data_IF_440084798060
#
_entry.id   IF_440084798060
#
_cell.length_a   1.000
_cell.length_b   1.000
_cell.length_c   1.000
_cell.angle_alpha   90.00
_cell.angle_beta   90.00
_cell.angle_gamma   90.00
#
_symmetry.space_group_name_H-M   'P 1'
#
loop_
_entity.id
_entity.type
_entity.pdbx_description
1 polymer ?
#
# COMPACT_ATOMS: atom_id res chain seq x y z
N UNK A 1 49.20 21.39 17.76
CA UNK A 1 47.56 21.66 17.87
C UNK A 1 47.42 20.42 17.83
N UNK A 2 47.39 20.01 16.44
CA UNK A 2 46.21 18.77 16.22
C UNK A 2 46.55 17.13 16.85
N UNK A 3 47.57 16.97 16.82
CA UNK A 3 48.34 15.77 17.53
C UNK A 3 47.82 15.39 19.04
N UNK A 4 47.34 16.85 19.99
CA UNK A 4 46.83 16.18 20.47
C UNK A 4 45.63 15.86 20.81
N UNK A 5 44.67 17.13 20.23
CA UNK A 5 43.03 16.69 19.91
C UNK A 5 42.82 15.43 19.44
N UNK A 6 43.82 14.85 18.42
CA UNK A 6 43.73 13.06 17.98
C UNK A 6 43.60 12.30 19.03
N UNK A 7 44.35 12.26 19.91
CA UNK A 7 45.66 11.43 21.11
C UNK A 7 43.64 11.92 21.98
N UNK A 8 43.01 13.03 22.41
CA UNK A 8 42.20 12.90 23.56
C UNK A 8 40.75 12.43 22.72
N UNK A 9 40.60 12.56 21.37
CA UNK A 9 39.58 12.02 20.54
C UNK A 9 39.64 10.53 21.00
N UNK A 10 40.79 9.90 20.55
CA UNK A 10 41.08 8.23 20.87
C UNK A 10 41.16 8.09 22.18
N UNK A 11 41.23 8.47 23.03
CA UNK A 11 40.94 8.06 24.16
C UNK A 11 39.81 8.20 25.07
N UNK A 12 38.72 9.15 24.72
CA UNK A 12 37.30 9.51 24.31
C UNK A 12 36.47 8.35 24.10
N UNK A 13 37.04 7.81 22.84
CA UNK A 13 36.58 6.63 22.08
C UNK A 13 36.31 5.33 22.87
N UNK A 14 37.79 4.73 23.69
CA UNK A 14 38.18 4.05 23.92
C UNK A 14 37.55 3.25 25.73
N UNK A 15 37.24 4.49 26.01
CA UNK A 15 36.47 4.81 26.87
C UNK A 15 35.01 4.66 27.10
N UNK A 16 34.82 5.05 25.87
CA UNK A 16 32.89 5.13 26.06
C UNK A 16 33.00 3.19 25.66
N UNK A 17 33.85 2.76 24.72
CA UNK A 17 33.82 1.12 24.09
C UNK A 17 34.18 0.60 25.48
N UNK A 18 34.67 0.50 26.56
CA UNK A 18 35.29 0.04 27.70
C UNK A 18 34.23 0.09 28.46
N UNK A 19 33.07 1.39 28.58
CA UNK A 19 32.09 1.76 29.23
C UNK A 19 31.05 0.47 28.97
N UNK A 20 30.49 0.55 27.48
CA UNK A 20 29.44 -0.03 26.93
C UNK A 20 29.89 -1.50 27.02
N UNK A 21 30.71 -2.12 27.13
CA UNK A 21 31.41 -3.47 27.19
C UNK A 21 31.22 -3.64 28.74
N UNK A 22 31.19 -3.04 29.77
CA UNK A 22 31.29 -3.38 30.98
C UNK A 22 29.45 -3.38 31.46
N UNK A 23 28.91 -2.67 30.68
CA UNK A 23 27.24 -2.88 30.84
C UNK A 23 26.61 -4.16 30.32
N UNK A 24 27.91 -5.15 29.45
CA UNK A 24 27.41 -6.29 28.78
C UNK A 24 27.94 -7.64 29.36
N UNK A 25 28.65 -7.20 30.56
CA UNK A 25 29.23 -8.24 31.23
C UNK A 25 28.51 -9.12 32.56
N UNK A 26 27.57 -8.02 32.71
CA UNK A 26 26.36 -8.28 34.07
C UNK A 26 25.03 -8.64 33.80
N UNK A 27 24.90 -8.64 32.37
CA UNK A 27 23.61 -9.58 31.56
C UNK A 27 23.46 -11.35 32.28
N UNK A 28 24.97 -11.83 32.24
CA UNK A 28 24.71 -13.34 32.62
C UNK A 28 24.60 -13.81 33.81
N UNK A 29 24.51 -13.09 34.27
CA UNK A 29 23.79 -13.04 35.77
C UNK A 29 22.35 -13.13 36.30
N UNK A 30 22.00 -12.20 35.15
CA UNK A 30 20.57 -12.05 35.37
C UNK A 30 19.19 -13.02 35.02
N UNK A 31 19.83 -13.52 33.43
CA UNK A 31 18.83 -14.61 32.78
C UNK A 31 19.16 -16.21 33.47
N UNK A 32 20.11 -16.43 33.67
CA UNK A 32 20.32 -17.73 34.34
C UNK A 32 20.27 -18.68 33.12
N UNK A 33 20.82 -18.43 31.74
CA UNK A 33 21.29 -19.38 31.00
C UNK A 33 22.73 -19.11 30.53
N UNK A 34 23.55 -20.53 30.66
CA UNK A 34 24.48 -20.96 30.68
C UNK A 34 24.56 -21.45 29.17
N UNK A 35 25.07 -20.33 28.31
CA UNK A 35 25.26 -20.78 26.90
C UNK A 35 27.52 -21.26 26.81
N UNK A 36 27.30 -22.48 26.66
CA UNK A 36 28.84 -22.76 26.31
C UNK A 36 29.32 -22.62 25.32
N UNK A 37 30.50 -21.78 25.33
CA UNK A 37 31.04 -21.32 24.64
C UNK A 37 31.99 -22.33 23.26
N UNK A 38 31.70 -21.95 22.55
CA UNK A 38 32.65 -22.50 21.41
C UNK A 38 34.09 -22.80 21.17
N UNK A 39 34.55 -22.30 22.14
CA UNK A 39 35.95 -22.83 22.44
C UNK A 39 36.45 -24.26 22.25
N UNK A 40 36.21 -25.19 23.29
CA UNK A 40 35.59 -26.61 23.83
C UNK A 40 35.25 -27.60 22.46
N UNK A 41 35.71 -27.12 21.30
CA UNK A 41 35.11 -27.95 20.21
C UNK A 41 36.15 -28.18 19.59
N UNK A 42 37.17 -27.67 19.70
CA UNK A 42 38.74 -27.95 18.70
C UNK A 42 39.94 -28.40 19.60
N UNK A 43 39.56 -29.10 20.95
CA UNK A 43 40.22 -29.96 21.54
C UNK A 43 40.09 -31.22 21.75
N UNK A 44 39.59 -32.45 21.23
CA UNK A 44 39.11 -33.78 20.74
C UNK A 44 39.56 -34.27 20.06
N UNK A 45 40.19 -34.03 18.86
CA UNK A 45 40.40 -35.06 17.79
C UNK A 45 42.09 -35.60 17.76
N UNK A 46 42.46 -35.98 18.57
CA UNK A 46 43.69 -37.14 18.58
C UNK A 46 43.96 -37.83 20.23
N UNK A 47 42.93 -39.58 19.75
CA UNK A 47 43.72 -40.43 20.06
C UNK A 47 41.93 -41.33 20.28
N UNK A 48 42.34 -43.08 19.66
CA UNK A 48 41.51 -43.97 19.46
C UNK A 48 39.99 -44.13 18.73
N UNK A 49 40.47 -45.17 17.86
CA UNK A 49 39.92 -45.89 16.81
C UNK A 49 38.79 -46.73 17.81
N UNK A 50 37.54 -46.26 17.79
CA UNK A 50 35.93 -47.35 18.09
C UNK A 50 35.09 -46.89 16.88
N UNK A 51 34.47 -47.91 16.04
CA UNK A 51 34.06 -47.78 15.27
C UNK A 51 32.89 -47.58 15.80
N UNK A 52 32.38 -46.29 15.27
CA UNK A 52 30.09 -45.92 15.32
C UNK A 52 30.20 -46.39 13.53
N UNK A 53 28.98 -47.10 13.88
CA UNK A 53 28.54 -47.63 12.50
C UNK A 53 27.82 -46.58 11.46
N UNK A 54 28.10 -46.40 10.29
CA UNK A 54 27.95 -45.49 9.36
C UNK A 54 26.14 -44.99 9.32
N UNK A 55 25.47 -45.79 10.02
CA UNK A 55 24.10 -45.91 9.80
C UNK A 55 23.56 -44.16 10.97
N UNK A 56 24.14 -43.75 11.91
CA UNK A 56 23.92 -42.30 12.62
C UNK A 56 24.23 -41.10 11.82
N UNK A 57 24.22 -40.77 10.89
CA UNK A 57 24.35 -38.97 9.91
C UNK A 57 23.79 -39.12 8.87
N UNK A 58 22.77 -39.33 8.90
CA UNK A 58 21.89 -39.38 7.19
C UNK A 58 21.23 -38.30 7.81
N UNK A 59 21.99 -36.71 7.76
CA UNK A 59 21.36 -35.46 7.42
C UNK A 59 20.30 -35.50 6.44
N UNK A 60 18.91 -36.16 6.13
CA UNK A 60 18.14 -36.08 5.25
C UNK A 60 18.99 -34.61 4.22
N UNK A 61 19.04 -35.11 3.62
CA UNK A 61 19.09 -33.86 1.92
C UNK A 61 17.81 -32.88 2.34
N UNK A 62 18.34 -31.67 2.62
CA UNK A 62 17.09 -30.69 2.86
C UNK A 62 17.63 -30.23 1.15
N UNK A 63 16.09 -30.98 0.86
CA UNK A 63 15.87 -30.74 -0.77
C UNK A 63 16.11 -29.10 -1.02
N UNK A 64 17.08 -28.75 -1.74
CA UNK A 64 17.08 -26.95 -1.82
C UNK A 64 15.94 -27.01 -3.01
N UNK A 65 14.98 -26.40 -2.51
CA UNK A 65 13.86 -27.04 -3.64
C UNK A 65 13.99 -25.24 -4.46
N UNK A 66 14.88 -25.79 -5.91
CA UNK A 66 15.37 -25.46 -6.88
C UNK A 66 13.85 -23.82 -6.93
N UNK A 67 14.06 -22.47 -7.20
CA UNK A 67 12.76 -22.00 -7.75
C UNK A 67 12.67 -22.66 -9.01
N UNK A 68 11.11 -22.37 -9.36
CA UNK A 68 10.73 -22.65 -10.34
C UNK A 68 11.58 -21.73 -11.21
N UNK A 69 11.53 -22.43 -12.84
CA UNK A 69 12.48 -21.38 -13.28
C UNK A 69 11.38 -20.14 -13.78
N UNK A 70 10.37 -20.32 -13.76
CA UNK A 70 9.94 -18.78 -13.42
C UNK A 70 9.90 -17.69 -12.17
N UNK A 71 10.72 -18.10 -11.51
CA UNK A 71 11.26 -17.39 -9.76
C UNK A 71 12.59 -16.42 -10.31
N UNK A 72 12.23 -15.31 -10.63
CA UNK A 72 13.88 -14.64 -9.78
C UNK A 72 14.41 -14.40 -8.56
N UNK A 73 15.67 -14.44 -8.62
CA UNK A 73 16.68 -14.22 -7.33
C UNK A 73 16.32 -12.56 -7.55
N UNK A 74 16.39 -12.30 -6.20
CA UNK A 74 16.10 -10.40 -6.50
C UNK A 74 17.32 -9.70 -7.32
N UNK A 75 18.77 -10.22 -7.23
CA UNK A 75 19.67 -9.49 -7.79
C UNK A 75 19.22 -9.91 -9.48
N UNK A 76 18.79 -10.90 -10.02
CA UNK A 76 18.41 -10.97 -11.23
C UNK A 76 16.79 -10.24 -11.64
N UNK A 77 16.06 -10.21 -10.60
CA UNK A 77 15.06 -9.30 -10.81
C UNK A 77 15.09 -7.70 -10.59
N UNK A 78 16.51 -7.00 -10.03
CA UNK A 78 16.66 -6.00 -10.12
C UNK A 78 16.83 -5.34 -11.36
N UNK A 79 18.14 -6.54 -11.92
CA UNK A 79 18.68 -6.17 -13.21
C UNK A 79 17.30 -5.91 -14.79
N UNK A 80 16.44 -6.79 -14.10
CA UNK A 80 15.21 -7.15 -15.19
C UNK A 80 14.81 -5.33 -15.12
N UNK A 81 14.47 -5.28 -13.95
CA UNK A 81 13.39 -3.80 -13.72
C UNK A 81 14.21 -2.61 -13.86
N UNK A 82 15.33 -2.17 -13.37
CA UNK A 82 15.75 -1.00 -12.61
C UNK A 82 15.47 0.21 -13.97
N UNK A 83 15.87 -0.63 -15.08
CA UNK A 83 15.73 0.48 -15.88
C UNK A 83 14.68 1.02 -16.91
N UNK A 84 13.15 0.46 -15.82
CA UNK A 84 11.96 1.03 -16.36
C UNK A 84 11.41 1.77 -14.97
N UNK A 85 12.63 2.18 -13.78
CA UNK A 85 12.24 2.84 -12.58
C UNK A 85 12.61 3.92 -12.46
N UNK A 86 12.23 5.23 -12.54
CA UNK A 86 12.33 6.28 -12.79
C UNK A 86 12.73 7.11 -11.37
N UNK A 87 13.46 8.50 -11.34
CA UNK A 87 13.04 9.44 -10.31
C UNK A 87 12.01 10.48 -10.67
N UNK A 88 11.10 11.01 -10.07
CA UNK A 88 10.08 12.22 -10.04
C UNK A 88 10.44 13.30 -9.26
N UNK A 89 11.11 14.27 -9.67
CA UNK A 89 10.70 15.73 -8.96
C UNK A 89 9.44 16.39 -9.08
N UNK A 90 9.16 17.01 -8.00
CA UNK A 90 8.01 17.69 -8.28
C UNK A 90 9.28 19.66 -7.27
N UNK A 91 9.15 20.73 -8.18
CA UNK A 91 9.55 21.43 -7.90
C UNK A 91 9.39 22.48 -8.10
N UNK A 92 9.48 23.74 -7.50
CA UNK A 92 9.25 24.95 -7.90
C UNK A 92 10.57 25.94 -8.24
N UNK A 93 9.98 26.23 -9.65
CA UNK A 93 11.28 27.46 -9.77
C UNK A 93 11.81 28.21 -9.04
N UNK A 94 10.53 28.68 -7.86
CA UNK A 94 11.39 29.70 -7.18
C UNK A 94 11.73 29.76 -5.87
N UNK A 95 11.58 28.19 -5.39
CA UNK A 95 11.67 27.50 -4.26
C UNK A 95 12.61 25.94 -4.44
N UNK A 96 14.04 26.10 -4.67
CA UNK A 96 14.69 25.16 -5.10
C UNK A 96 14.70 23.45 -3.96
N UNK A 97 14.57 24.16 -2.60
CA UNK A 97 14.77 23.36 -1.32
C UNK A 97 13.48 23.00 -0.83
N UNK A 98 11.86 23.61 -1.80
CA UNK A 98 10.73 22.13 -1.44
C UNK A 98 10.47 21.78 -2.63
N UNK A 99 11.55 20.99 -2.71
CA UNK A 99 11.22 19.92 -3.89
C UNK A 99 10.54 18.50 -3.45
N UNK A 100 10.01 18.41 -3.74
CA UNK A 100 9.53 16.83 -3.67
C UNK A 100 9.93 15.71 -4.41
N UNK A 101 10.27 14.78 -3.88
CA UNK A 101 10.91 13.42 -4.39
C UNK A 101 10.07 12.39 -4.14
N UNK A 102 10.01 11.05 -5.28
CA UNK A 102 9.33 10.37 -5.37
C UNK A 102 9.97 9.33 -6.77
N UNK A 103 9.30 8.53 -6.49
CA UNK A 103 9.78 7.37 -7.87
C UNK A 103 8.39 6.71 -8.89
N UNK A 104 8.74 6.70 -9.74
CA UNK A 104 7.44 5.45 -11.34
C UNK A 104 8.02 4.84 -11.90
N UNK A 105 7.55 4.53 -12.95
CA UNK A 105 7.64 3.31 -13.62
C UNK A 105 6.99 3.64 -14.79
N UNK A 106 8.13 2.72 -15.95
CA UNK A 106 7.19 3.18 -17.25
C UNK A 106 5.95 2.24 -17.58
N UNK A 107 5.08 2.87 -17.60
CA UNK A 107 3.86 1.84 -18.16
C UNK A 107 3.72 1.67 -19.82
N UNK A 108 3.92 2.67 -20.19
CA UNK A 108 4.15 1.97 -22.15
C UNK A 108 5.25 2.82 -23.28
N UNK A 109 5.18 2.20 -23.84
CA UNK A 109 6.19 2.24 -25.11
C UNK A 109 5.67 4.09 -25.46
N UNK A 110 4.73 4.17 -25.09
CA UNK A 110 4.62 5.85 -25.76
C UNK A 110 4.89 7.10 -24.75
N UNK A 111 5.37 6.49 -23.59
CA UNK A 111 5.91 8.31 -22.61
C UNK A 111 5.24 8.03 -21.12
N UNK A 112 4.31 7.26 -20.74
CA UNK A 112 3.62 7.63 -20.08
C UNK A 112 4.12 6.82 -18.65
N UNK A 113 4.11 7.59 -17.46
CA UNK A 113 4.75 7.08 -16.09
C UNK A 113 4.05 7.10 -15.25
N UNK A 114 3.77 6.11 -14.57
CA UNK A 114 2.63 6.29 -13.19
C UNK A 114 3.88 6.29 -12.26
N UNK A 115 2.90 7.14 -11.34
CA UNK A 115 3.08 7.11 -9.87
C UNK A 115 2.09 7.47 -9.20
N UNK A 116 2.36 7.89 -7.61
CA UNK A 116 1.56 8.37 -6.76
C UNK A 116 1.24 10.14 -6.85
N UNK A 117 -0.30 9.98 -6.58
CA UNK A 117 -0.97 11.57 -7.04
C UNK A 117 -0.07 12.71 -5.91
N UNK A 118 0.21 12.01 -4.57
CA UNK A 118 1.11 12.64 -3.27
C UNK A 118 2.37 12.94 -3.83
N UNK A 119 3.21 12.89 -5.29
CA UNK A 119 4.29 12.99 -5.35
C UNK A 119 4.28 14.20 -5.99
N UNK A 120 3.13 14.12 -7.19
CA UNK A 120 3.03 15.51 -7.97
C UNK A 120 2.01 16.74 -7.22
N UNK A 121 1.38 16.25 -6.79
CA UNK A 121 0.85 17.20 -5.84
C UNK A 121 1.33 18.35 -5.22
N UNK A 122 2.79 18.54 -4.98
CA UNK A 122 3.62 19.69 -4.38
C UNK A 122 3.05 21.12 -4.92
N UNK A 123 2.31 21.59 -5.47
CA UNK A 123 1.98 22.46 -6.31
C UNK A 123 3.39 23.57 -6.86
N UNK A 124 4.43 22.69 -6.99
CA UNK A 124 5.45 22.83 -8.01
C UNK A 124 4.77 23.34 -9.76
N UNK A 125 5.40 23.92 -10.30
CA UNK A 125 5.09 24.54 -12.14
C UNK A 125 6.32 23.43 -12.38
N UNK A 126 6.94 22.94 -11.91
CA UNK A 126 8.01 21.90 -12.52
C UNK A 126 8.15 20.66 -12.54
N UNK A 127 7.82 19.19 -13.70
CA UNK A 127 8.32 18.07 -13.11
C UNK A 127 8.95 17.23 -14.07
N UNK A 128 10.15 17.08 -13.47
CA UNK A 128 11.25 16.60 -14.21
C UNK A 128 11.50 14.82 -13.63
N UNK A 129 11.22 13.74 -14.86
CA UNK A 129 11.49 12.72 -14.90
C UNK A 129 13.07 12.35 -15.14
N UNK A 130 13.64 11.36 -14.05
CA UNK A 130 15.13 11.45 -14.20
C UNK A 130 15.07 9.46 -14.36
N UNK A 131 15.57 9.35 -16.12
CA UNK A 131 15.97 7.81 -15.60
C UNK A 131 17.59 7.34 -15.62
N UNK A 132 17.49 6.29 -15.04
CA UNK A 132 18.68 5.57 -13.87
C UNK A 132 19.87 5.60 -15.02
N UNK A 133 19.87 6.11 -15.51
CA UNK A 133 21.40 6.49 -16.88
C UNK A 133 21.95 8.37 -16.06
N UNK A 134 20.86 8.71 -15.59
CA UNK A 134 21.19 10.02 -14.94
C UNK A 134 20.74 11.28 -16.23
N UNK A 135 20.07 10.88 -16.82
CA UNK A 135 19.06 11.75 -17.98
C UNK A 135 18.20 12.16 -17.83
N UNK A 136 17.55 13.85 -17.86
CA UNK A 136 16.18 14.23 -17.29
C UNK A 136 15.79 14.65 -18.34
N UNK A 137 14.51 14.25 -18.04
CA UNK A 137 13.45 14.79 -18.92
C UNK A 137 12.35 15.39 -18.51
N UNK A 138 11.88 16.93 -19.25
CA UNK A 138 10.56 17.20 -18.76
C UNK A 138 9.18 15.99 -19.13
N UNK A 139 8.79 16.79 -17.74
CA UNK A 139 7.27 15.72 -17.63
C UNK A 139 6.21 16.59 -17.53
N UNK A 140 4.97 16.33 -18.37
CA UNK A 140 3.78 17.05 -18.13
C UNK A 140 2.67 15.91 -17.20
N UNK A 141 1.68 16.45 -16.76
CA UNK A 141 0.70 15.70 -15.92
C UNK A 141 -0.54 15.45 -16.75
N UNK A 142 -1.06 14.32 -17.01
CA UNK A 142 -2.15 13.68 -18.17
C UNK A 142 -3.25 13.68 -17.33
N UNK A 143 -3.29 13.00 -16.12
CA UNK A 143 -3.96 12.83 -15.07
C UNK A 143 -3.92 12.55 -14.04
N UNK A 144 -4.39 12.72 -12.98
CA UNK A 144 -4.91 12.48 -11.83
C UNK A 144 -5.81 12.18 -10.72
N UNK A 145 -5.63 11.35 -9.81
CA UNK A 145 -6.87 10.62 -9.38
C UNK A 145 -6.61 10.80 -7.76
N UNK A 146 -6.56 12.03 -6.57
CA UNK A 146 -6.43 11.59 -5.51
C UNK A 146 -6.98 11.14 -4.85
N UNK A 147 -8.65 9.82 -5.10
CA UNK A 147 -8.68 9.15 -4.38
C UNK A 147 -8.23 8.05 -4.30
N UNK A 148 -7.70 7.81 -5.08
CA UNK A 148 -6.79 5.93 -5.23
C UNK A 148 -5.52 6.67 -5.24
N UNK A 149 -4.77 8.02 -5.00
CA UNK A 149 -3.60 8.53 -4.79
C UNK A 149 -2.55 7.88 -5.94
N UNK A 150 -3.27 8.10 -7.82
CA UNK A 150 -2.25 7.85 -8.53
C UNK A 150 -2.31 8.73 -9.60
N UNK A 151 -1.25 8.85 -9.77
CA UNK A 151 -0.76 10.14 -11.44
C UNK A 151 -0.34 9.31 -12.49
N UNK A 152 -0.59 9.97 -13.56
CA UNK A 152 0.30 9.95 -14.72
C UNK A 152 0.96 10.76 -15.54
N UNK A 153 2.27 10.77 -15.79
CA UNK A 153 2.75 11.52 -16.14
C UNK A 153 3.11 11.11 -17.78
N UNK A 154 3.29 12.31 -18.38
CA UNK A 154 3.77 11.85 -20.05
C UNK A 154 5.21 12.77 -20.20
N UNK A 155 6.50 12.13 -20.27
CA UNK A 155 7.51 12.07 -21.07
C UNK A 155 8.11 12.90 -22.68
N UNK A 156 8.16 13.92 -22.96
CA UNK A 156 8.33 13.79 -24.64
C UNK A 156 10.08 13.53 -24.73
N UNK A 157 10.09 13.60 -25.87
CA UNK A 157 11.64 13.22 -26.62
C UNK A 157 12.73 12.40 -26.04
N UNK A 158 12.10 10.96 -25.26
CA UNK A 158 12.37 9.89 -24.58
C UNK A 158 12.85 8.77 -25.73
N UNK A 159 14.09 8.58 -26.12
CA UNK A 159 13.96 7.13 -27.12
C UNK A 159 13.27 5.74 -26.03
N UNK A 160 12.99 5.11 -27.54
CA UNK A 160 11.97 4.10 -27.06
C UNK A 160 12.96 3.27 -26.73
N UNK A 161 14.20 2.77 -26.92
CA UNK A 161 14.87 2.39 -25.98
C UNK A 161 15.31 2.05 -24.40
N UNK A 162 14.61 3.17 -23.99
CA UNK A 162 14.58 3.66 -22.98
C UNK A 162 12.98 3.62 -21.88
N UNK A 163 12.45 3.33 -22.79
CA UNK A 163 10.97 2.97 -22.27
C UNK A 163 10.49 1.59 -22.08
N UNK A 164 11.03 0.99 -21.47
CA UNK A 164 10.35 -0.31 -21.08
C UNK A 164 9.88 -0.70 -20.44
N UNK A 165 8.53 -1.00 -20.69
CA UNK A 165 6.99 -0.91 -19.55
C UNK A 165 7.66 -2.33 -18.60
N UNK A 166 6.54 -2.07 -17.46
CA UNK A 166 6.64 -3.27 -16.87
C UNK A 166 4.97 -3.72 -16.60
N UNK A 167 5.09 -4.90 -16.55
CA UNK A 167 3.93 -6.01 -16.93
C UNK A 167 3.00 -5.69 -15.62
N UNK A 168 1.79 -5.68 -15.48
CA UNK A 168 0.97 -5.49 -14.50
C UNK A 168 0.57 -6.97 -14.26
N UNK A 169 0.52 -7.27 -12.57
CA UNK A 169 0.05 -8.84 -12.90
C UNK A 169 -1.42 -9.13 -12.71
N UNK A 170 -2.39 -9.87 -11.97
CA UNK A 170 -3.75 -9.28 -11.56
C UNK A 170 -3.24 -9.90 -10.18
N UNK A 171 -3.46 -8.58 -9.18
CA UNK A 171 -3.33 -8.37 -8.23
C UNK A 171 -4.70 -9.10 -7.59
N UNK A 172 -5.70 -9.67 -7.68
CA UNK A 172 -6.94 -10.22 -7.40
C UNK A 172 -5.97 -11.70 -6.81
N UNK A 173 -5.10 -12.65 -7.53
CA UNK A 173 -4.66 -13.70 -7.52
C UNK A 173 -3.24 -13.77 -6.25
N UNK A 174 -3.19 -12.25 -5.43
CA UNK A 174 -2.49 -11.99 -4.85
C UNK A 174 -2.49 -12.80 -2.94
N UNK A 175 -1.64 -13.36 -2.66
CA UNK A 175 -1.93 -13.89 -1.40
C UNK A 175 -0.68 -13.68 -0.21
N UNK A 176 -0.81 -13.27 0.89
CA UNK A 176 -0.77 -12.80 2.04
C UNK A 176 0.37 -14.30 2.18
N UNK A 177 1.85 -14.03 2.33
CA UNK A 177 2.97 -14.67 2.30
C UNK A 177 3.99 -15.23 1.13
N UNK A 178 3.05 -14.58 -0.05
CA UNK A 178 3.84 -14.40 -1.15
C UNK A 178 5.39 -13.14 -1.51
N UNK A 179 5.83 -13.38 -1.63
CA UNK A 179 7.52 -12.74 -1.70
C UNK A 179 7.35 -11.19 -2.58
N UNK A 180 7.65 -10.65 -2.07
CA UNK A 180 7.75 -9.17 -2.91
C UNK A 180 8.71 -8.29 -3.17
N UNK A 181 9.07 -7.47 -3.49
CA UNK A 181 10.23 -6.12 -3.95
C UNK A 181 9.46 -5.13 -4.09
N UNK A 182 9.82 -4.15 -3.59
CA UNK A 182 9.83 -2.84 -3.81
C UNK A 182 10.74 -2.52 -4.25
N UNK A 183 10.80 -1.83 -5.15
CA UNK A 183 11.62 -0.83 -5.93
C UNK A 183 11.78 0.82 -5.79
N UNK A 184 12.64 1.15 -5.71
CA UNK A 184 12.53 2.83 -5.95
C UNK A 184 13.75 3.39 -6.42
N UNK A 185 13.87 4.71 -7.35
CA UNK A 185 14.90 5.15 -7.94
C UNK A 185 15.03 6.96 -7.19
N UNK A 186 15.69 7.00 -5.40
CA UNK A 186 15.58 8.15 -4.63
C UNK A 186 16.23 9.15 -5.17
N UNK A 187 17.33 8.98 -6.04
CA UNK A 187 18.59 9.66 -6.18
C UNK A 187 18.73 10.00 -7.91
N UNK A 188 17.91 9.02 -8.59
CA UNK A 188 18.18 9.65 -9.97
C UNK A 188 19.07 8.34 -10.68
N UNK A 189 20.65 8.00 -9.98
CA UNK A 189 21.30 7.11 -10.27
C UNK A 189 21.56 6.21 -10.11
N UNK A 190 20.93 5.58 -8.96
CA UNK A 190 20.55 3.72 -8.75
C UNK A 190 19.51 3.40 -8.31
N UNK A 191 18.71 2.40 -8.44
CA UNK A 191 17.61 1.98 -8.28
C UNK A 191 17.35 1.81 -6.80
N UNK A 192 16.65 1.82 -5.73
CA UNK A 192 16.99 0.92 -4.32
C UNK A 192 16.32 -0.49 -3.85
N UNK A 193 16.56 -1.38 -3.77
CA UNK A 193 15.56 -2.63 -3.99
C UNK A 193 15.26 -2.78 -2.22
N UNK A 194 13.94 -2.77 -2.14
CA UNK A 194 13.73 -3.60 -0.37
C UNK A 194 12.44 -4.85 -0.76
N UNK A 195 13.26 -6.12 0.11
CA UNK A 195 12.13 -6.90 -0.13
C UNK A 195 11.32 -7.44 0.92
N UNK A 196 10.24 -8.18 1.21
CA UNK A 196 9.66 -8.79 2.66
C UNK A 196 8.61 -9.93 1.47
N UNK A 197 7.22 -9.95 2.06
CA UNK A 197 6.30 -10.51 1.77
C UNK A 197 4.96 -9.46 1.97
N UNK A 198 4.03 -9.97 0.97
CA UNK A 198 2.50 -9.73 1.03
C UNK A 198 2.10 -9.80 3.04
N UNK A 199 1.63 -9.06 3.71
CA UNK A 199 1.31 -9.58 5.09
C UNK A 199 -0.42 -9.04 4.90
N UNK A 200 -0.28 -8.69 4.55
CA UNK A 200 -2.26 -8.54 4.31
C UNK A 200 -3.09 -8.15 2.66
N UNK A 201 -4.28 -8.25 2.40
CA UNK A 201 -5.07 -7.78 1.59
C UNK A 201 -6.11 -7.41 1.56
N UNK A 202 -6.81 -6.67 1.01
CA UNK A 202 -8.02 -6.16 1.42
C UNK A 202 -8.16 -5.02 2.36
N UNK A 203 -7.09 -4.39 2.52
CA UNK A 203 -6.80 -3.32 3.62
C UNK A 203 -7.48 -1.69 3.19
N UNK A 204 -8.09 -1.03 4.49
CA UNK A 204 -8.61 0.13 3.62
C UNK A 204 -7.61 1.15 4.32
N UNK A 205 -7.11 2.37 3.50
CA UNK A 205 -6.67 3.40 4.02
C UNK A 205 -7.52 4.56 3.85
N UNK A 206 -7.26 5.89 4.42
CA UNK A 206 -7.43 6.70 4.22
C UNK A 206 -7.13 7.82 3.22
N UNK A 207 -7.96 8.04 2.37
CA UNK A 207 -7.42 8.89 1.12
C UNK A 207 -6.52 10.44 1.44
N UNK A 208 -5.76 10.56 0.98
CA UNK A 208 -4.69 11.84 1.70
C UNK A 208 -5.53 13.22 1.53
N UNK A 209 -6.17 13.53 0.22
CA UNK A 209 -6.48 14.50 0.47
C UNK A 209 -8.14 14.65 -0.24
N UNK A 210 -9.00 13.27 0.29
CA UNK A 210 -10.43 13.70 0.32
C UNK A 210 -10.83 13.12 1.50
N UNK A 211 -11.49 14.40 2.39
CA UNK A 211 -12.31 14.04 3.74
C UNK A 211 -13.25 12.89 3.47
N UNK A 212 -13.38 11.89 3.98
CA UNK A 212 -14.01 10.83 4.46
C UNK A 212 -13.96 9.66 3.57
N UNK A 213 -13.43 9.64 2.60
CA UNK A 213 -12.68 8.48 1.82
C UNK A 213 -11.70 7.91 1.86
N UNK A 214 -11.61 6.07 1.65
CA UNK A 214 -10.62 5.45 1.63
C UNK A 214 -10.45 4.71 0.32
N UNK A 215 -8.94 4.44 0.68
CA UNK A 215 -8.33 3.82 -0.64
C UNK A 215 -9.05 2.21 -0.49
N UNK A 216 -9.60 1.10 -1.16
CA UNK A 216 -9.81 -0.08 -0.22
C UNK A 216 -9.01 -1.13 -1.47
N UNK A 217 -8.89 -1.57 -1.24
CA UNK A 217 -8.02 -3.36 -1.40
C UNK A 217 -6.63 -3.20 -1.42
N UNK A 218 -6.43 -2.03 -0.53
CA UNK A 218 -4.53 -2.33 -0.53
C UNK A 218 -3.66 -3.29 -0.23
N UNK A 219 -2.69 -3.46 -0.55
CA UNK A 219 -2.12 -4.68 -0.15
C UNK A 219 -1.26 -3.40 0.98
N UNK A 220 -0.90 -4.72 1.64
CA UNK A 220 -0.18 -4.52 3.11
C UNK A 220 1.33 -5.32 2.58
N UNK A 221 2.54 -5.08 3.12
CA UNK A 221 4.02 -5.41 2.68
C UNK A 221 5.03 -5.55 3.90
N UNK A 222 5.56 -5.94 4.73
CA UNK A 222 6.63 -5.86 5.39
C UNK A 222 7.87 -5.24 5.11
N UNK A 223 8.24 -5.57 3.57
CA UNK A 223 8.99 -4.40 2.93
C UNK A 223 9.22 -3.31 3.19
N UNK A 224 10.54 -2.61 3.17
CA UNK A 224 10.18 -1.39 3.85
C UNK A 224 10.15 -0.28 2.53
N UNK A 225 8.93 0.08 2.99
CA UNK A 225 8.58 1.36 2.25
C UNK A 225 8.77 2.59 2.92
N UNK A 226 9.97 3.93 2.27
CA UNK A 226 10.21 5.21 2.85
C UNK A 226 9.93 5.90 1.46
N UNK A 227 10.05 7.19 1.93
CA UNK A 227 10.19 8.18 1.29
C UNK A 227 11.26 8.24 0.06
N UNK A 228 10.53 8.30 -1.04
CA UNK A 228 12.08 7.79 -2.63
C UNK A 228 11.19 6.52 -3.30
N UNK A 229 10.48 5.38 -2.06
CA UNK A 229 10.38 4.35 -3.07
C UNK A 229 8.25 4.39 -3.40
N UNK A 230 8.04 5.67 -2.65
CA UNK A 230 6.32 5.88 -2.91
C UNK A 230 6.46 6.49 -4.38
N UNK A 231 5.42 5.72 -5.34
CA UNK A 231 5.43 5.92 -7.00
C UNK A 231 6.00 4.41 -7.35
N UNK A 232 6.97 4.10 -6.73
CA UNK A 232 7.37 3.02 -7.41
C UNK A 232 6.61 1.49 -7.21
N UNK A 233 7.29 0.30 -7.90
CA UNK A 233 6.66 -0.64 -8.16
C UNK A 233 6.95 -1.35 -6.72
N UNK A 234 5.88 -2.29 -6.61
CA UNK A 234 5.46 -3.37 -5.81
C UNK A 234 5.90 -4.75 -6.77
N UNK A 235 6.80 -5.32 -6.83
CA UNK A 235 6.71 -6.60 -7.69
C UNK A 235 6.79 -7.85 -7.02
N UNK A 236 6.22 -8.63 -7.70
CA UNK A 236 6.59 -10.05 -7.74
C UNK A 236 7.38 -10.72 -7.84
N UNK A 237 8.24 -12.00 -7.66
CA UNK A 237 8.97 -12.86 -7.57
C UNK A 237 9.27 -12.91 -9.28
N UNK A 238 8.69 -12.61 -10.66
CA UNK A 238 8.77 -12.45 -11.65
C UNK A 238 9.04 -11.26 -12.44
N UNK A 239 8.57 -10.26 -11.45
CA UNK A 239 9.18 -9.15 -11.67
C UNK A 239 7.83 -8.28 -12.39
N UNK A 240 6.50 -8.87 -12.04
CA UNK A 240 5.11 -8.14 -12.31
C UNK A 240 5.23 -6.56 -11.19
N UNK A 241 4.39 -5.97 -11.86
CA UNK A 241 3.33 -5.03 -10.86
C UNK A 241 2.69 -5.74 -10.42
N UNK A 242 2.72 -5.93 -8.66
CA UNK A 242 1.02 -5.93 -8.44
C UNK A 242 1.08 -5.11 -7.20
N UNK A 243 1.33 -4.04 -7.37
CA UNK A 243 1.10 -2.82 -6.87
C UNK A 243 1.72 -1.83 -7.07
N UNK A 244 1.50 0.22 -6.57
CA UNK A 244 2.36 0.90 -6.61
C UNK A 244 2.72 1.24 -4.74
N UNK A 245 3.93 1.53 -4.37
CA UNK A 245 4.24 1.67 -3.22
C UNK A 245 3.89 3.01 -2.83
N UNK A 246 3.55 2.87 -1.52
CA UNK A 246 3.13 4.46 -1.23
C UNK A 246 3.45 3.95 0.65
N UNK A 247 3.98 5.47 0.64
CA UNK A 247 4.80 5.61 2.06
C UNK A 247 3.92 6.61 2.61
N UNK A 248 2.53 6.56 2.95
CA UNK A 248 2.25 7.79 2.86
C UNK A 248 1.11 7.28 4.76
N UNK A 249 1.20 5.91 5.23
CA UNK A 249 0.08 5.60 6.37
C UNK A 249 1.65 5.12 7.25
N UNK A 250 2.89 6.03 7.49
CA UNK A 250 4.02 6.19 8.61
C UNK A 250 3.54 7.23 9.35
N UNK A 251 3.15 6.96 10.72
CA UNK A 251 3.12 8.49 12.08
C UNK A 251 3.58 8.71 11.89
N UNK A 252 5.09 8.50 11.95
CA UNK A 252 6.33 8.82 12.09
C UNK A 252 7.06 9.64 11.15
N UNK A 253 6.40 9.44 9.73
CA UNK A 253 7.28 9.73 8.18
C UNK A 253 8.57 8.61 8.37
N UNK A 254 8.58 7.70 8.92
CA UNK A 254 9.92 6.40 8.71
C UNK A 254 8.50 4.89 8.56
N UNK A 255 9.41 3.90 8.23
CA UNK A 255 8.93 2.87 8.15
C UNK A 255 8.88 2.41 9.74
N UNK A 256 7.73 1.64 9.98
CA UNK A 256 7.53 1.48 11.06
C UNK A 256 7.05 -0.49 11.35
N UNK A 257 7.31 -1.16 9.64
CA UNK A 257 7.20 -2.73 9.46
C UNK A 257 5.92 -2.77 9.07
N UNK A 258 5.30 -1.64 8.53
CA UNK A 258 4.28 -2.11 7.80
C UNK A 258 4.56 -0.76 6.60
N UNK A 259 4.23 -1.30 5.56
CA UNK A 259 3.92 -0.67 4.07
C UNK A 259 2.90 -0.91 3.21
N UNK A 260 2.28 0.11 2.82
CA UNK A 260 0.89 -0.37 1.50
C UNK A 260 2.05 -0.20 0.45
N UNK A 261 0.88 -1.13 -0.31
CA UNK A 261 0.98 -0.41 -2.14
C UNK A 261 -0.63 -0.47 -2.34
N UNK A 262 -1.19 0.49 -3.52
CA UNK A 262 -1.76 0.38 -4.74
C UNK A 262 -2.26 -0.67 -5.35
N UNK A 263 -3.14 -1.26 -5.27
CA UNK A 263 -3.01 -2.97 -6.40
C UNK A 263 -2.94 -2.45 -7.72
N UNK A 264 -2.28 -3.47 -8.23
CA UNK A 264 -2.24 -3.62 -10.23
C UNK A 264 -3.42 -3.44 -10.57
N UNK A 265 -4.59 -4.05 -9.74
CA UNK A 265 -6.02 -3.86 -10.77
C UNK A 265 -6.58 -2.68 -10.78
N UNK A 266 -5.97 -1.62 -9.85
CA UNK A 266 -6.81 -0.84 -9.46
C UNK A 266 -6.00 0.37 -10.75
N UNK A 267 -4.42 0.25 -10.79
CA UNK A 267 -4.10 0.74 -11.77
C UNK A 267 -4.62 0.43 -13.22
N UNK A 268 -4.76 -0.92 -13.66
CA UNK A 268 -5.33 -0.98 -14.90
C UNK A 268 -6.68 -0.82 -15.12
N UNK A 269 -7.69 -0.50 -14.16
CA UNK A 269 -9.03 0.10 -13.90
C UNK A 269 -8.94 1.93 -14.44
N UNK A 270 -8.16 2.41 -13.79
CA UNK A 270 -7.62 4.33 -13.70
C UNK A 270 -7.25 4.58 -14.76
N UNK A 271 -6.21 4.17 -14.95
CA UNK A 271 -4.87 4.54 -15.79
C UNK A 271 -5.50 4.86 -16.90
N UNK A 272 -5.92 3.70 -17.76
CA UNK A 272 -6.53 4.29 -19.39
C UNK A 272 -7.90 5.75 -19.24
N UNK A 273 -8.66 6.00 -18.59
CA UNK A 273 -9.39 7.05 -18.08
C UNK A 273 -8.52 8.35 -17.68
N UNK A 274 -7.22 8.38 -17.01
CA UNK A 274 -6.29 9.29 -17.07
C UNK A 274 -5.29 9.43 -18.07
N UNK A 275 -5.20 8.89 -18.82
CA UNK A 275 -4.58 9.19 -20.27
C UNK A 275 -5.58 9.91 -20.97
N UNK A 276 -6.72 9.15 -21.34
CA UNK A 276 -7.41 9.60 -22.29
C UNK A 276 -8.47 10.76 -22.15
N UNK A 277 -8.77 11.56 -20.57
CA UNK A 277 -9.91 12.28 -20.34
C UNK A 277 -9.09 12.99 -19.13
N UNK A 278 -7.90 12.87 -18.67
CA UNK A 278 -6.81 13.06 -17.07
C UNK A 278 -7.54 13.11 -16.15
N UNK A 279 -8.92 12.45 -15.88
CA UNK A 279 -9.88 11.98 -14.82
C UNK A 279 -10.42 10.51 -14.59
N UNK A 280 -10.35 10.16 -13.29
CA UNK A 280 -11.37 8.80 -13.45
C UNK A 280 -12.53 9.39 -12.79
N UNK A 281 -13.22 8.66 -12.69
CA UNK A 281 -15.28 8.81 -12.26
C UNK A 281 -15.32 7.95 -11.48
N UNK A 282 -15.38 8.14 -10.19
CA UNK A 282 -15.88 6.79 -8.94
C UNK A 282 -17.18 6.60 -9.39
N UNK A 283 -17.66 5.07 -8.97
CA UNK A 283 -18.72 4.60 -9.31
C UNK A 283 -19.34 5.38 -7.67
N UNK A 284 -20.70 5.91 -7.44
CA UNK A 284 -21.43 5.94 -6.14
C UNK A 284 -22.76 6.37 -5.84
N UNK A 285 -22.68 5.69 -4.70
CA UNK A 285 -24.75 5.32 -4.21
C UNK A 285 -24.43 6.52 -3.47
N UNK A 286 -24.45 7.08 -2.56
CA UNK A 286 -25.18 8.64 -2.30
C UNK A 286 -25.56 8.59 -0.62
N UNK A 287 -25.42 7.39 0.17
CA UNK A 287 -25.21 7.51 1.15
C UNK A 287 -24.42 7.57 2.07
N UNK A 288 -24.92 8.08 3.59
CA UNK A 288 -24.23 8.40 4.57
C UNK A 288 -24.51 7.43 6.00
N UNK A 289 -24.00 6.91 6.66
CA UNK A 289 -24.00 6.39 8.16
C UNK A 289 -22.95 5.68 8.84
N UNK A 290 -23.63 4.49 9.39
CA UNK A 290 -22.65 3.58 10.43
C UNK A 290 -22.58 2.37 10.30
N UNK A 291 -21.68 1.66 10.25
CA UNK A 291 -21.26 0.36 10.31
C UNK A 291 -22.41 -0.34 11.94
N UNK A 292 -23.02 -1.04 11.96
CA UNK A 292 -24.30 -2.18 13.03
C UNK A 292 -23.23 -2.30 13.95
N UNK A 293 -23.11 -1.54 15.31
CA UNK A 293 -22.74 -2.06 16.42
C UNK A 293 -24.04 -2.78 17.50
N UNK A 294 -23.29 -3.47 18.34
CA UNK A 294 -23.80 -4.52 19.46
C UNK A 294 -25.22 -3.41 19.90
N UNK A 295 -24.73 -2.11 20.15
CA UNK A 295 -25.88 -1.34 20.65
C UNK A 295 -27.03 -0.84 19.61
N UNK A 296 -26.28 -0.72 18.73
CA UNK A 296 -27.21 -0.19 17.56
C UNK A 296 -28.25 -1.29 17.06
N UNK A 297 -27.56 -2.83 17.01
CA UNK A 297 -28.50 -3.53 17.20
C UNK A 297 -29.54 -4.18 18.03
N UNK A 298 -29.36 -4.15 19.42
CA UNK A 298 -29.76 -4.44 20.53
C UNK A 298 -31.32 -3.36 20.25
N UNK A 299 -30.85 -2.06 19.78
CA UNK A 299 -32.41 -1.10 19.88
C UNK A 299 -32.80 -1.25 18.71
N UNK A 300 -32.57 -1.76 18.05
CA UNK A 300 -33.34 -2.26 16.37
C UNK A 300 -34.03 -3.40 16.26
N UNK A 301 -33.53 -4.56 17.65
CA UNK A 301 -34.40 -5.76 17.91
C UNK A 301 -33.62 -6.60 16.93
N UNK A 302 -32.52 -6.44 16.42
CA UNK A 302 -31.44 -7.39 15.49
C UNK A 302 -30.34 -8.35 16.35
N UNK A 303 -31.14 -9.75 16.25
CA UNK A 303 -29.77 -10.74 16.50
C UNK A 303 -28.42 -10.40 16.58
N UNK A 304 -28.35 -10.11 15.26
CA UNK A 304 -26.86 -9.92 14.92
C UNK A 304 -26.47 -8.43 14.98
N UNK A 305 -24.95 -7.71 15.06
CA UNK A 305 -24.85 -6.13 14.40
C UNK A 305 -24.18 -6.59 13.32
N UNK A 306 -24.87 -6.82 12.22
CA UNK A 306 -24.57 -6.40 10.66
C UNK A 306 -25.11 -5.90 9.53
N UNK A 307 -24.24 -5.17 8.87
CA UNK A 307 -24.87 -4.38 8.19
C UNK A 307 -24.27 -2.88 8.05
N UNK A 308 -24.89 -2.01 7.29
CA UNK A 308 -24.43 -0.71 7.36
C UNK A 308 -25.78 0.41 7.56
N UNK A 309 -25.82 0.90 8.81
CA UNK A 309 -27.38 1.85 9.17
C UNK A 309 -27.03 3.19 7.94
N UNK A 310 -27.59 3.33 7.28
CA UNK A 310 -28.01 4.63 6.42
C UNK A 310 -28.63 5.64 7.41
N UNK A 311 -28.30 6.65 7.72
CA UNK A 311 -28.07 8.12 8.56
C UNK A 311 -28.86 8.83 7.83
N UNK A 312 -28.24 9.29 6.27
CA UNK A 312 -28.43 10.37 5.79
C UNK A 312 -28.52 9.84 4.27
N UNK A 313 -29.06 10.53 3.84
CA UNK A 313 -29.10 10.16 2.00
C UNK A 313 -29.05 11.55 1.01
N UNK A 314 -27.83 11.60 0.22
CA UNK A 314 -27.83 12.64 -0.33
C UNK A 314 -28.29 13.12 -1.78
N UNK A 315 -29.33 13.91 -1.80
CA UNK A 315 -30.34 14.85 -2.14
C UNK A 315 -29.78 14.33 -3.95
N UNK A 316 -30.90 13.87 -4.52
CA UNK A 316 -30.24 13.70 -5.81
C UNK A 316 -29.86 12.52 -6.16
N UNK A 317 -29.17 11.84 -5.51
CA UNK A 317 -28.53 10.78 -5.46
C UNK A 317 -28.79 9.24 -6.20
N UNK A 318 -28.32 8.14 -6.42
CA UNK A 318 -28.54 6.81 -6.73
C UNK A 318 -29.56 6.53 -5.78
N UNK A 319 -29.26 6.17 -4.42
CA UNK A 319 -29.71 5.90 -3.06
C UNK A 319 -30.79 6.58 -2.97
N UNK A 320 -31.49 7.58 -3.43
CA UNK A 320 -32.50 8.48 -3.02
C UNK A 320 -33.23 7.99 -4.20
N UNK A 321 -32.90 8.40 -5.56
CA UNK A 321 -34.09 7.70 -6.72
C UNK A 321 -34.45 6.18 -6.60
N UNK A 322 -33.39 5.38 -5.71
CA UNK A 322 -33.67 4.00 -5.31
C UNK A 322 -34.66 3.91 -4.28
N UNK A 323 -35.27 4.87 -3.95
CA UNK A 323 -35.62 5.08 -2.83
C UNK A 323 -35.20 4.25 -1.49
N UNK A 324 -34.30 4.77 -0.75
CA UNK A 324 -33.20 4.11 0.14
C UNK A 324 -33.88 5.23 1.28
N UNK A 325 -34.07 4.86 2.08
CA UNK A 325 -34.08 5.31 3.56
C UNK A 325 -33.30 5.88 4.48
N UNK A 326 -33.40 7.62 4.48
CA UNK A 326 -32.34 8.01 5.48
C UNK A 326 -33.27 7.96 6.74
N UNK A 327 -32.38 7.82 8.26
CA UNK A 327 -32.81 7.78 9.51
C UNK A 327 -33.82 9.37 10.13
N UNK A 328 -34.67 8.94 10.70
CA UNK A 328 -35.60 10.21 11.26
C UNK A 328 -35.48 10.56 12.64
N UNK A 329 -35.09 9.28 13.35
CA UNK A 329 -35.36 9.20 14.67
C UNK A 329 -33.69 9.98 15.73
N UNK A 330 -33.72 10.68 16.19
CA UNK A 330 -32.12 11.54 16.98
C UNK A 330 -32.64 10.11 17.88
N UNK A 331 -30.91 9.61 18.19
CA UNK A 331 -30.88 9.13 19.20
C UNK A 331 -29.18 9.00 19.72
N UNK A 332 -29.04 8.36 21.06
CA UNK A 332 -28.00 8.82 21.55
C UNK A 332 -27.53 7.30 21.67
N UNK A 333 -26.43 6.38 21.48
CA UNK A 333 -26.15 4.79 21.23
C UNK A 333 -24.92 5.00 21.88
N UNK A 334 -24.45 4.02 22.79
CA UNK A 334 -23.18 4.40 23.69
C UNK A 334 -22.51 5.68 23.82
N UNK A 335 -23.18 6.72 23.70
CA UNK A 335 -22.84 7.87 23.92
C UNK A 335 -22.45 8.49 22.70
N UNK A 336 -22.68 7.83 21.28
CA UNK A 336 -23.02 8.58 19.81
C UNK A 336 -23.92 9.02 19.97
N UNK A 337 -23.83 10.54 19.29
CA UNK A 337 -25.66 11.14 18.79
C UNK A 337 -25.27 10.67 17.02
N UNK A 338 -26.83 9.39 17.10
CA UNK A 338 -26.81 9.12 15.86
C UNK A 338 -28.46 9.53 15.51
N UNK A 339 -28.88 9.10 14.11
CA UNK A 339 -30.18 8.68 13.61
C UNK A 339 -30.52 7.31 12.81
N UNK A 340 -31.89 7.06 13.53
CA UNK A 340 -31.99 5.61 13.70
C UNK A 340 -33.50 5.50 12.64
N UNK A 341 -34.02 4.42 12.17
CA UNK A 341 -35.53 4.50 11.26
C UNK A 341 -35.02 4.38 10.23
N UNK A 342 -33.31 4.49 9.41
CA UNK A 342 -33.08 4.24 8.29
C UNK A 342 -32.86 2.79 7.58
N UNK A 343 -32.25 2.42 6.49
CA UNK A 343 -32.66 1.42 5.65
C UNK A 343 -31.26 1.17 6.99
N UNK A 344 -31.47 -0.34 6.61
CA UNK A 344 -29.81 -0.93 6.89
C UNK A 344 -29.48 -2.01 5.53
N UNK A 345 -28.30 -1.75 5.26
CA UNK A 345 -27.63 -2.30 3.92
C UNK A 345 -27.32 -3.64 4.64
N UNK A 346 -27.72 -4.50 4.08
CA UNK A 346 -27.37 -5.53 4.65
C UNK A 346 -26.61 -6.89 3.18
N UNK A 347 -27.15 -6.29 2.04
CA UNK A 347 -26.13 -7.51 1.21
C UNK A 347 -26.39 -6.55 0.03
N UNK A 348 -25.37 -6.36 -1.17
CA UNK A 348 -25.21 -6.15 -2.05
C UNK A 348 -24.88 -6.64 -3.27
N UNK A 349 -25.34 -7.24 -4.64
CA UNK A 349 -25.65 -8.26 -5.77
C UNK A 349 -25.15 -9.45 -5.23
N UNK A 350 -25.65 -10.06 -3.83
CA UNK A 350 -25.67 -11.28 -3.47
C UNK A 350 -24.59 -11.28 -2.45
N UNK A 351 -24.06 -10.46 -2.05
CA UNK A 351 -22.56 -10.16 -1.36
C UNK A 351 -22.44 -9.24 -0.06
N UNK A 352 -22.78 -10.35 1.06
CA UNK A 352 -23.14 -9.78 2.41
C UNK A 352 -22.62 -8.77 2.80
N UNK A 353 -22.70 -7.89 3.23
CA UNK A 353 -22.25 -6.74 3.89
C UNK A 353 -21.98 -6.41 5.37
N UNK A 354 -21.32 -6.29 6.07
CA UNK A 354 -21.33 -6.51 7.48
C UNK A 354 -20.50 -4.97 7.87
N UNK A 355 -20.12 -4.12 6.67
CA UNK A 355 -19.80 -2.83 7.29
C UNK A 355 -19.60 -2.03 5.97
N UNK A 356 -19.46 -0.66 6.08
CA UNK A 356 -19.54 0.63 5.08
C UNK A 356 -18.19 -0.06 3.97
N UNK A 357 -16.77 -0.45 4.58
CA UNK A 357 -15.85 -0.78 3.88
C UNK A 357 -16.44 -2.32 3.00
N UNK A 358 -17.41 -2.80 3.22
CA UNK A 358 -17.48 -3.75 2.25
C UNK A 358 -18.15 -3.55 1.17
N UNK A 359 -18.97 -2.23 1.15
CA UNK A 359 -19.86 -1.42 0.25
C UNK A 359 -19.00 -0.87 -0.86
N UNK A 360 -17.94 -0.03 -0.17
CA UNK A 360 -16.88 0.36 -1.00
C UNK A 360 -16.00 -0.30 -1.76
N UNK A 361 -15.65 -1.10 -0.97
CA UNK A 361 -14.21 -2.05 -2.20
C UNK A 361 -15.27 -2.56 -3.28
N UNK A 362 -16.55 -3.33 -2.69
CA UNK A 362 -17.52 -3.39 -3.67
C UNK A 362 -17.39 -2.76 -5.32
N UNK A 363 -18.06 -1.37 -4.57
CA UNK A 363 -18.52 -0.79 -5.70
C UNK A 363 -17.23 0.16 -6.27
N UNK A 364 -16.01 0.40 -5.84
CA UNK A 364 -14.91 0.36 -6.37
C UNK A 364 -14.30 -0.74 -7.55
N UNK A 365 -14.63 -1.67 -6.89
CA UNK A 365 -13.66 -2.72 -7.95
C UNK A 365 -14.16 -3.60 -8.84
N UNK A 366 -15.76 -3.58 -8.67
CA UNK A 366 -16.93 -4.47 -9.39
C UNK A 366 -17.81 -3.50 -10.40
N UNK A 367 -17.48 -2.30 -10.20
CA UNK A 367 -18.65 -1.56 -10.79
C UNK A 367 -18.39 -0.29 -11.36
N UNK A 368 -19.00 -0.01 -12.17
CA UNK A 368 -18.48 1.27 -12.90
C UNK A 368 -19.99 2.04 -13.13
N UNK A 369 -19.73 3.66 -13.46
CA UNK A 369 -20.40 4.53 -13.36
C UNK A 369 -21.88 4.17 -14.64
N UNK A 370 -23.12 4.13 -14.14
CA UNK A 370 -24.03 3.83 -14.78
C UNK A 370 -24.65 2.40 -14.54
N UNK A 371 -23.91 1.55 -13.58
CA UNK A 371 -23.98 0.11 -13.31
C UNK A 371 -24.89 0.35 -12.89
N UNK A 372 -26.06 -1.31 -12.71
CA UNK A 372 -26.91 -1.20 -11.60
C UNK A 372 -26.57 -1.80 -10.64
N UNK A 373 -26.88 -1.45 -9.31
CA UNK A 373 -26.50 -2.32 -7.71
C UNK A 373 -27.74 -3.18 -7.04
N UNK A 374 -27.71 -3.97 -7.04
CA UNK A 374 -29.08 -4.77 -6.05
C UNK A 374 -28.82 -4.82 -5.18
N UNK A 375 -29.69 -3.99 -3.82
CA UNK A 375 -29.18 -3.53 -2.86
C UNK A 375 -30.36 -4.32 -1.84
N UNK A 376 -29.82 -5.19 -1.17
CA UNK A 376 -30.68 -5.79 0.13
C UNK A 376 -30.56 -4.75 1.36
N UNK A 377 -31.89 -4.59 1.51
CA UNK A 377 -32.17 -3.57 3.13
C UNK A 377 -32.63 -4.08 3.88
N UNK A 378 -32.62 -3.97 4.89
CA UNK A 378 -33.60 -4.42 5.88
C UNK A 378 -34.63 -2.82 6.32
N UNK A 379 -35.93 -2.47 6.36
CA UNK A 379 -36.56 -1.35 6.89
C UNK A 379 -38.26 -2.08 7.76
N UNK A 380 -37.93 -1.77 8.67
CA UNK A 380 -38.87 -1.99 9.31
C UNK A 380 -39.13 -3.31 10.16
N UNK A 381 -38.06 -3.94 10.05
CA UNK A 381 -38.03 -5.67 10.28
C UNK A 381 -37.86 -6.40 9.10
N UNK A 382 -38.46 -6.24 7.95
CA UNK A 382 -39.09 -6.47 6.70
C UNK A 382 -37.80 -6.73 5.76
N UNK A 383 -37.01 -7.64 4.84
CA UNK A 383 -36.12 -7.84 4.15
C UNK A 383 -36.67 -7.12 2.60
N UNK A 384 -36.41 -6.20 2.12
CA UNK A 384 -36.59 -5.57 0.97
C UNK A 384 -35.24 -5.51 -0.16
N UNK A 385 -35.23 -5.94 -1.28
CA UNK A 385 -34.54 -5.69 -2.42
C UNK A 385 -35.08 -3.93 -3.42
N UNK A 386 -33.83 -3.31 -3.16
CA UNK A 386 -33.95 -2.24 -4.06
C UNK A 386 -32.72 -2.12 -5.26
N UNK A 387 -33.13 -1.48 -6.51
CA UNK A 387 -31.89 -1.47 -7.57
C UNK A 387 -31.80 0.40 -7.23
N UNK A 388 -30.20 0.66 -7.86
CA UNK A 388 -29.57 1.60 -7.64
C UNK A 388 -28.71 1.67 -8.83
N UNK A 389 -28.89 3.15 -9.85
CA UNK A 389 -28.07 3.03 -10.96
C UNK A 389 -27.07 3.75 -10.16
N UNK A 390 -25.51 3.06 -10.41
CA UNK A 390 -24.45 4.52 -9.95
C UNK A 390 -24.85 5.35 -10.91
N UNK A 391 -23.98 6.82 -10.01
CA UNK A 391 -23.57 7.52 -10.73
C UNK A 391 -22.16 8.15 -10.32
N UNK A 392 -21.72 8.82 -11.25
CA UNK A 392 -20.43 9.83 -10.69
C UNK A 392 -20.13 10.17 -9.43
N UNK A 393 -19.54 9.88 -8.49
CA UNK A 393 -19.15 11.20 -7.56
C UNK A 393 -19.42 12.43 -7.87
N UNK A 394 -19.98 13.60 -6.71
CA UNK A 394 -20.24 14.20 -7.24
C UNK A 394 -18.40 15.22 -6.99
N UNK A 395 -17.52 15.92 -7.74
CA UNK A 395 -16.65 16.87 -7.46
C UNK A 395 -16.93 17.48 -6.20
N UNK A 396 -15.87 18.04 -5.51
CA UNK A 396 -16.11 18.98 -4.33
C UNK A 396 -16.62 20.40 -4.46
N UNK A 397 -16.69 20.88 -5.73
CA UNK A 397 -17.11 21.78 -6.44
C UNK A 397 -18.40 22.35 -6.22
N UNK A 398 -19.25 21.31 -6.53
CA UNK A 398 -20.73 21.07 -6.81
C UNK A 398 -21.16 21.14 -5.60
N UNK A 399 -20.91 20.96 -4.61
CA UNK A 399 -21.20 20.30 -3.18
C UNK A 399 -21.15 22.05 -2.02
N UNK A 400 -20.86 23.33 -2.19
CA UNK A 400 -20.99 24.22 -2.10
C UNK A 400 -22.15 25.60 -2.02
#
# INVERSE_FOLDING_TARGET
LNKAILAVSIVAAAVVILFVYSQFTDLDDYLGINVPFVGDLLQTTTDGRRGLSDDAFRIGQVGIVKPSDTELTLPSLFQKVENSVVQITDSNEIDVFESRLGSGFVYDDNGHIITNHHVVSGGGNRLDVTFPDGVVYRASLIGSDPSADIAVLYVEDVSKEKLLPLSLADSSNVRVGERVAAIGNPFGLSGSLTSGIVSGVGRQIPAQDDEGFTIPDILQTDAPINPGNSGGPLLNIRGEVIGINSAIFSTTGQFAGVGFAIPSNTIAQIVPSLITTGSYQHPWLGVAGTDMAPGIADRLGLDEPRGFLVMDVVAGSPAEKAGIQSGDEDAVIDGIPMKLGGDVIIAIDNNTIRKIDDILAYVEIEKSVGDDLEIMILRDGQMMEVIATLAARPSQQESS
#
